data_IF_066061597512
#
_entry.id   IF_066061597512
#
_cell.length_a   1.000
_cell.length_b   1.000
_cell.length_c   1.000
_cell.angle_alpha   90.00
_cell.angle_beta   90.00
_cell.angle_gamma   90.00
#
_symmetry.space_group_name_H-M   'P 1'
#
loop_
_entity.id
_entity.type
_entity.pdbx_description
1 polymer ?
#
# COMPACT_ATOMS: atom_id res chain seq x y z
N UNK A 1 21.03 -0.10 28.15
CA UNK A 1 19.97 0.40 27.91
C UNK A 1 20.31 0.81 26.75
N UNK A 2 19.16 0.06 25.70
CA UNK A 2 20.06 0.60 24.41
C UNK A 2 19.59 2.90 23.77
N UNK A 3 20.37 2.46 23.53
CA UNK A 3 20.63 4.17 23.09
C UNK A 3 19.48 4.65 22.59
N UNK A 4 18.72 5.97 22.91
CA UNK A 4 17.30 6.14 22.37
C UNK A 4 17.66 6.96 21.53
N UNK A 5 17.26 6.50 19.85
CA UNK A 5 17.37 6.53 18.26
C UNK A 5 16.42 8.41 17.98
N UNK A 6 16.56 8.96 17.50
CA UNK A 6 15.79 10.26 16.61
C UNK A 6 15.72 9.13 15.71
N UNK A 7 14.73 9.25 15.09
CA UNK A 7 14.04 8.74 13.86
C UNK A 7 13.14 10.40 13.16
N UNK A 8 13.90 10.43 11.81
CA UNK A 8 12.73 11.00 11.12
C UNK A 8 11.75 10.38 10.08
N UNK A 9 10.51 10.06 9.37
CA UNK A 9 9.98 9.22 8.32
C UNK A 9 9.44 10.36 8.24
N UNK A 10 8.99 10.15 6.59
CA UNK A 10 8.53 10.92 5.77
C UNK A 10 8.81 9.87 4.20
N UNK A 11 7.64 10.78 2.98
CA UNK A 11 7.69 10.12 1.86
C UNK A 11 6.18 9.49 1.68
N UNK A 12 5.56 9.29 2.97
CA UNK A 12 4.19 9.17 2.90
C UNK A 12 3.34 10.53 2.80
N UNK A 13 1.63 10.32 3.26
CA UNK A 13 1.01 11.30 2.82
C UNK A 13 0.59 11.72 4.18
N UNK A 14 0.18 10.68 5.13
CA UNK A 14 -0.05 11.31 6.23
C UNK A 14 -0.18 10.17 7.45
N UNK A 15 -0.14 10.45 8.86
CA UNK A 15 -0.51 9.40 9.54
C UNK A 15 -1.51 10.07 10.80
N UNK A 16 -2.10 9.60 11.65
CA UNK A 16 -2.84 8.30 10.66
C UNK A 16 -3.34 8.19 9.55
N UNK A 17 -3.29 7.39 8.61
CA UNK A 17 -4.10 7.00 7.47
C UNK A 17 -4.11 5.51 7.17
N UNK A 18 -5.42 4.94 6.17
CA UNK A 18 -5.61 3.91 5.39
C UNK A 18 -5.97 4.08 4.26
N UNK A 19 -5.43 5.14 3.59
CA UNK A 19 -5.32 5.37 2.09
C UNK A 19 -4.87 4.55 1.43
N UNK A 20 -3.31 4.15 1.61
CA UNK A 20 -2.61 2.99 1.03
C UNK A 20 -1.85 2.51 1.91
N UNK A 21 -0.98 1.04 1.19
CA UNK A 21 -0.62 0.14 1.75
C UNK A 21 1.15 0.89 2.37
N UNK A 22 1.69 2.00 2.26
CA UNK A 22 2.85 3.26 2.59
C UNK A 22 2.55 3.28 3.92
N UNK A 23 1.21 4.09 4.05
CA UNK A 23 0.84 5.04 5.03
C UNK A 23 0.67 3.57 6.29
N UNK A 24 -0.31 2.74 5.81
CA UNK A 24 -0.26 1.71 6.84
C UNK A 24 0.80 1.04 7.42
N UNK A 25 2.18 0.38 6.67
CA UNK A 25 3.73 0.09 7.45
C UNK A 25 4.01 1.33 7.67
N UNK A 26 3.90 2.17 7.66
CA UNK A 26 4.36 3.58 8.54
C UNK A 26 4.50 3.78 9.60
N UNK A 27 2.77 4.25 9.44
CA UNK A 27 2.16 3.93 10.80
C UNK A 27 2.63 2.57 11.84
N UNK A 28 2.21 1.53 11.17
CA UNK A 28 2.84 0.32 12.08
C UNK A 28 4.28 0.44 12.61
N UNK A 29 5.20 0.60 11.44
CA UNK A 29 6.79 0.38 11.87
C UNK A 29 7.03 1.78 12.90
N UNK A 30 6.54 2.95 12.99
CA UNK A 30 6.73 4.25 13.56
C UNK A 30 5.81 3.84 15.08
N UNK A 31 5.17 3.31 15.24
CA UNK A 31 4.19 3.22 16.49
C UNK A 31 5.25 1.84 17.34
N UNK A 32 5.74 0.84 16.77
CA UNK A 32 7.03 -0.24 17.38
C UNK A 32 7.88 0.55 17.50
N UNK A 33 8.71 0.93 16.80
CA UNK A 33 9.96 2.01 17.29
C UNK A 33 10.03 2.76 18.55
N UNK A 34 8.38 3.25 18.65
CA UNK A 34 7.84 4.07 19.76
C UNK A 34 7.64 3.32 21.11
N UNK A 35 6.90 1.82 20.65
CA UNK A 35 7.33 0.98 21.79
C UNK A 35 8.47 0.70 22.19
N UNK A 36 9.37 0.45 21.66
CA UNK A 36 10.76 -0.08 21.64
C UNK A 36 11.90 1.34 21.97
N UNK A 37 10.97 2.45 22.71
CA UNK A 37 11.51 3.77 23.39
C UNK A 37 12.38 4.47 22.32
N UNK A 38 12.06 4.55 21.11
CA UNK A 38 12.65 5.57 20.12
C UNK A 38 12.00 6.93 19.75
N UNK A 39 12.57 7.82 20.01
CA UNK A 39 11.78 9.25 18.79
C UNK A 39 11.56 9.23 17.45
N UNK A 40 10.37 9.02 17.24
CA UNK A 40 9.78 9.37 15.80
C UNK A 40 8.93 10.10 15.50
N UNK A 41 9.12 11.24 14.41
CA UNK A 41 9.00 11.84 14.17
C UNK A 41 8.08 11.67 12.43
N UNK A 42 7.12 11.68 12.17
CA UNK A 42 6.64 11.79 10.88
C UNK A 42 6.10 12.83 10.05
N UNK A 43 6.61 12.99 9.04
CA UNK A 43 6.12 14.64 8.43
C UNK A 43 5.22 13.94 7.50
N UNK A 44 4.11 14.67 7.76
CA UNK A 44 2.59 14.61 6.94
C UNK A 44 2.83 15.88 6.02
N UNK A 45 2.16 15.39 4.74
CA UNK A 45 2.05 16.39 4.05
C UNK A 45 0.36 17.36 4.52
N UNK A 46 0.63 18.56 4.04
CA UNK A 46 -0.43 19.55 4.71
C UNK A 46 -1.73 19.03 2.89
N UNK A 47 -3.01 19.18 3.20
CA UNK A 47 -3.52 19.04 2.04
C UNK A 47 -4.70 18.16 2.20
N UNK A 48 -5.76 18.28 1.13
CA UNK A 48 -7.11 17.43 1.67
C UNK A 48 -6.91 15.56 1.67
N UNK A 49 -7.86 14.90 2.36
CA UNK A 49 -7.39 13.58 2.59
C UNK A 49 -8.94 12.44 1.94
N UNK A 50 -8.40 11.49 1.42
CA UNK A 50 -9.71 10.45 0.48
C UNK A 50 -10.79 9.74 2.11
N UNK A 51 -10.04 9.52 2.92
CA UNK A 51 -10.22 8.66 4.05
C UNK A 51 -11.13 9.23 5.15
N UNK A 52 -11.47 10.28 4.73
CA UNK A 52 -13.17 10.34 5.75
C UNK A 52 -12.09 11.64 6.81
N UNK A 53 -13.14 12.64 7.39
CA UNK A 53 -13.33 13.42 8.56
C UNK A 53 -12.70 13.09 9.70
N UNK A 54 -13.09 11.75 10.07
CA UNK A 54 -12.54 10.99 10.99
C UNK A 54 -10.90 10.69 11.36
N UNK A 55 -10.45 10.93 10.24
CA UNK A 55 -8.39 10.63 9.89
C UNK A 55 -8.27 11.63 9.86
N UNK A 56 -8.70 13.25 9.83
CA UNK A 56 -8.31 14.56 9.83
C UNK A 56 -7.56 14.79 11.32
N UNK A 57 -6.45 14.19 12.00
CA UNK A 57 -5.87 14.73 13.00
C UNK A 57 -5.13 15.99 12.67
N UNK A 58 -5.62 17.13 11.91
CA UNK A 58 -4.86 18.02 11.41
C UNK A 58 -4.60 18.96 12.60
N UNK A 59 -4.66 19.17 13.68
CA UNK A 59 -4.46 19.92 14.50
C UNK A 59 -3.62 19.13 15.98
N UNK A 60 -3.52 17.21 15.69
CA UNK A 60 -2.87 17.01 16.44
C UNK A 60 -1.16 16.41 16.37
N UNK A 61 -0.67 16.97 17.35
CA UNK A 61 0.94 16.85 17.33
C UNK A 61 1.24 15.87 17.83
N UNK A 62 0.45 14.77 18.00
CA UNK A 62 0.98 13.66 18.20
C UNK A 62 -0.30 12.35 17.90
N UNK A 63 0.23 11.19 17.88
CA UNK A 63 -0.39 9.92 17.57
C UNK A 63 0.39 9.00 17.49
N UNK A 64 -0.33 8.02 18.70
CA UNK A 64 0.18 6.57 19.33
C UNK A 64 2.09 6.80 19.36
N UNK A 65 2.18 8.31 20.81
CA UNK A 65 3.93 8.46 20.84
C UNK A 65 4.44 9.16 19.66
N UNK A 66 3.83 9.10 18.64
CA UNK A 66 4.65 9.35 17.33
C UNK A 66 4.51 11.15 17.29
N UNK A 67 5.65 11.86 16.72
CA UNK A 67 5.70 13.02 16.45
C UNK A 67 4.88 13.67 15.03
N UNK A 68 3.91 13.96 15.15
CA UNK A 68 3.78 14.45 13.88
C UNK A 68 4.26 15.93 13.54
N UNK A 69 4.72 16.04 12.14
CA UNK A 69 4.88 17.69 11.55
C UNK A 69 4.45 17.59 10.34
N UNK A 70 3.57 18.65 9.75
CA UNK A 70 2.92 19.30 8.58
C UNK A 70 4.30 19.68 7.86
N UNK A 71 4.14 19.52 6.88
CA UNK A 71 4.92 20.34 5.09
C UNK A 71 4.64 20.88 4.54
N UNK A 72 5.24 22.02 3.94
CA UNK A 72 4.43 22.91 2.74
C UNK A 72 3.85 21.85 1.66
N UNK A 73 2.96 21.35 1.08
CA UNK A 73 2.58 21.00 0.05
C UNK A 73 1.66 22.19 -0.81
N UNK A 74 2.14 21.54 -2.11
CA UNK A 74 1.32 22.60 -3.31
C UNK A 74 0.07 21.46 -3.92
N UNK A 75 -1.01 21.54 -3.16
CA UNK A 75 -2.13 20.53 -3.73
C UNK A 75 -2.15 20.14 -5.24
N UNK A 76 -1.44 20.21 -5.70
CA UNK A 76 -1.59 19.93 -7.59
C UNK A 76 -0.63 18.45 -7.58
N UNK A 77 -1.47 17.50 -8.76
CA UNK A 77 -1.34 16.44 -9.09
C UNK A 77 0.22 16.28 -9.67
N UNK A 78 1.08 15.52 -9.00
CA UNK A 78 2.10 15.42 -9.28
C UNK A 78 3.03 16.10 -8.39
N UNK A 79 2.74 17.87 -7.99
CA UNK A 79 3.44 18.92 -7.32
C UNK A 79 3.71 18.03 -5.71
N UNK A 80 2.09 17.62 -5.36
CA UNK A 80 1.99 17.58 -3.70
C UNK A 80 3.35 16.09 -3.12
N UNK A 81 3.40 15.67 -4.37
CA UNK A 81 4.48 14.60 -3.72
C UNK A 81 5.81 15.10 -3.58
N UNK A 82 6.46 16.04 -5.18
CA UNK A 82 7.35 16.66 -4.76
C UNK A 82 7.90 17.60 -3.37
N UNK A 83 6.70 18.18 -3.59
CA UNK A 83 6.89 19.80 -2.48
C UNK A 83 7.50 19.43 -1.17
N UNK A 84 6.24 18.27 -0.92
CA UNK A 84 6.02 17.72 0.11
C UNK A 84 7.53 16.96 0.86
N UNK A 85 7.87 16.58 0.21
CA UNK A 85 9.01 15.34 0.12
C UNK A 85 10.04 16.31 -0.09
N UNK A 86 10.47 17.50 -0.87
CA UNK A 86 11.80 18.62 -0.33
C UNK A 86 11.49 18.92 0.54
N UNK A 87 10.61 19.68 1.26
CA UNK A 87 10.25 20.38 2.66
C UNK A 87 10.42 19.44 3.55
N UNK A 88 10.05 18.28 3.56
CA UNK A 88 10.57 17.20 4.41
C UNK A 88 11.52 16.81 4.48
N UNK A 89 12.60 16.33 3.54
CA UNK A 89 13.93 16.37 3.52
C UNK A 89 15.10 17.52 4.20
N UNK A 90 14.62 18.96 3.94
CA UNK A 90 15.24 19.95 4.40
C UNK A 90 14.92 20.10 5.58
N UNK A 91 13.78 19.65 5.71
CA UNK A 91 13.34 20.33 8.13
C UNK A 91 14.14 19.18 8.58
N UNK A 92 13.90 17.96 7.74
CA UNK A 92 15.07 16.91 8.98
C UNK A 92 16.32 17.18 8.58
N UNK A 93 16.49 17.88 7.81
CA UNK A 93 18.42 17.61 7.67
C UNK A 93 18.76 19.20 8.88
N UNK A 94 17.69 19.91 9.20
CA UNK A 94 18.27 21.13 10.01
C UNK A 94 18.09 20.82 11.48
N UNK A 95 17.64 19.07 11.89
CA UNK A 95 17.16 18.73 13.32
C UNK A 95 18.05 17.66 13.23
N UNK A 96 18.06 17.20 14.99
CA UNK A 96 18.77 16.44 15.17
C UNK A 96 18.26 15.11 15.63
N UNK A 97 18.00 14.62 14.36
CA UNK A 97 17.67 13.19 13.97
C UNK A 97 18.95 12.08 13.78
N UNK A 98 19.19 11.02 14.18
CA UNK A 98 20.33 10.11 14.08
C UNK A 98 20.02 9.35 12.55
N UNK A 99 18.59 9.37 12.24
CA UNK A 99 18.19 8.68 10.89
C UNK A 99 17.03 8.94 10.59
N UNK A 100 16.88 9.51 8.85
CA UNK A 100 16.36 10.01 8.13
C UNK A 100 15.68 8.97 7.04
N UNK A 101 14.55 8.49 7.21
CA UNK A 101 14.41 6.86 6.67
C UNK A 101 13.13 7.74 5.50
N UNK A 102 12.97 7.47 4.58
CA UNK A 102 12.54 7.66 2.74
C UNK A 102 11.64 6.77 2.88
N UNK A 103 10.37 6.81 2.37
CA UNK A 103 9.37 5.75 2.26
C UNK A 103 9.01 5.82 0.53
N UNK A 104 9.45 5.40 -0.67
CA UNK A 104 9.16 5.30 -1.74
C UNK A 104 10.13 6.24 -2.30
N UNK A 105 10.49 5.33 -3.78
CA UNK A 105 11.19 6.17 -4.63
C UNK A 105 11.44 7.53 -5.12
N UNK A 106 9.99 8.04 -5.42
CA UNK A 106 10.00 9.69 -5.70
C UNK A 106 10.23 10.55 -4.46
N UNK A 107 10.16 10.20 -3.21
CA UNK A 107 10.35 10.93 -2.31
C UNK A 107 12.04 11.00 -2.07
N UNK A 108 12.30 10.03 -2.47
CA UNK A 108 14.16 9.23 -2.35
C UNK A 108 14.69 10.22 -3.49
N UNK A 109 14.34 11.32 -4.51
CA UNK A 109 15.00 12.53 -5.40
C UNK A 109 15.64 13.26 -3.97
N UNK A 110 15.47 13.84 -3.34
CA UNK A 110 15.82 14.60 -1.96
C UNK A 110 16.53 13.61 -1.15
N UNK A 111 16.95 12.68 -1.05
CA UNK A 111 17.65 11.89 0.06
C UNK A 111 18.97 12.45 0.22
N UNK A 112 19.53 13.33 -1.17
CA UNK A 112 21.51 13.78 -0.44
C UNK A 112 21.00 15.21 0.28
N UNK A 113 19.49 15.75 0.52
CA UNK A 113 19.57 16.63 1.65
C UNK A 113 19.69 16.32 2.82
N UNK A 114 19.11 15.37 3.39
CA UNK A 114 19.97 15.14 4.72
C UNK A 114 20.77 14.34 4.82
N UNK A 115 21.45 13.83 3.67
CA UNK A 115 22.76 13.30 3.81
C UNK A 115 23.99 14.22 3.94
N UNK A 116 24.09 15.40 3.57
CA UNK A 116 24.85 16.75 3.02
C UNK A 116 24.88 17.49 4.82
N UNK A 117 23.64 17.04 5.66
CA UNK A 117 24.06 17.57 6.65
C UNK A 117 24.26 16.06 8.32
N UNK A 118 25.45 15.33 7.56
CA UNK A 118 25.40 13.89 8.11
C UNK A 118 24.64 13.09 8.71
N UNK A 119 23.49 12.79 8.05
CA UNK A 119 22.11 11.97 8.54
C UNK A 119 22.17 10.61 8.21
N UNK A 120 22.05 9.74 9.00
CA UNK A 120 22.21 8.40 7.95
C UNK A 120 20.92 8.81 7.75
N UNK A 121 20.74 7.67 6.55
CA UNK A 121 19.72 8.08 5.13
C UNK A 121 19.34 6.49 4.61
N UNK A 122 17.84 6.24 5.11
CA UNK A 122 17.65 4.46 4.95
C UNK A 122 16.32 5.21 4.08
N UNK A 123 16.33 4.47 3.03
CA UNK A 123 15.46 4.39 1.73
C UNK A 123 14.18 2.96 1.96
N UNK A 124 12.85 3.28 1.79
CA UNK A 124 12.69 1.91 1.66
C UNK A 124 11.88 1.66 0.71
N UNK A 125 12.30 0.95 -0.64
CA UNK A 125 11.29 0.93 -1.80
C UNK A 125 10.33 0.30 -1.54
N UNK A 126 8.92 0.38 -1.94
CA UNK A 126 7.63 -0.45 -1.67
C UNK A 126 7.37 -1.19 -2.65
N UNK A 127 7.90 -1.28 -4.00
CA UNK A 127 7.85 -1.19 -5.12
C UNK A 127 8.05 -0.82 -6.21
N UNK A 128 8.50 -1.10 -7.56
CA UNK A 128 9.12 0.07 -8.83
C UNK A 128 7.93 0.55 -9.07
N UNK A 129 7.58 2.11 -8.84
CA UNK A 129 6.69 2.86 -8.80
C UNK A 129 6.64 3.44 -10.19
N UNK A 130 7.82 3.32 -10.89
CA UNK A 130 7.50 3.70 -12.27
C UNK A 130 6.59 2.57 -12.98
N UNK A 131 6.65 1.19 -12.41
CA UNK A 131 5.84 0.54 -13.70
C UNK A 131 4.49 0.96 -13.46
N UNK A 132 4.13 1.41 -13.11
CA UNK A 132 2.78 1.73 -12.30
C UNK A 132 2.15 2.57 -13.41
N UNK A 133 0.47 2.43 -14.07
CA UNK A 133 -0.16 2.87 -15.37
C UNK A 133 0.26 4.35 -15.25
N UNK A 134 0.04 4.82 -14.33
CA UNK A 134 0.06 6.44 -13.58
C UNK A 134 1.40 6.99 -14.07
N UNK A 135 2.39 6.52 -14.28
CA UNK A 135 3.66 6.63 -14.38
C UNK A 135 4.76 6.29 -15.36
N UNK A 136 3.52 5.57 -16.24
CA UNK A 136 4.72 4.73 -17.32
C UNK A 136 5.05 5.81 -18.14
N UNK A 137 4.61 7.25 -18.51
CA UNK A 137 5.06 8.02 -18.94
C UNK A 137 5.12 9.92 -18.91
N UNK A 138 6.10 10.67 -19.04
CA UNK A 138 6.36 11.61 -18.80
C UNK A 138 6.94 12.43 -17.62
N UNK A 139 6.92 13.56 -16.66
CA UNK A 139 7.53 13.99 -15.84
C UNK A 139 7.50 13.16 -14.48
N UNK A 140 6.23 12.66 -14.35
CA UNK A 140 6.34 11.25 -12.85
C UNK A 140 6.97 10.35 -13.30
N UNK A 141 7.39 9.75 -14.52
CA UNK A 141 8.49 8.68 -14.59
C UNK A 141 9.69 9.11 -14.52
N UNK A 142 9.90 10.61 -15.02
CA UNK A 142 11.67 10.66 -15.00
C UNK A 142 11.80 11.13 -13.59
N UNK A 143 10.84 11.42 -12.85
CA UNK A 143 10.77 11.95 -11.38
C UNK A 143 11.37 10.83 -10.63
N UNK A 144 10.57 10.01 -10.59
CA UNK A 144 10.94 8.39 -9.85
C UNK A 144 11.91 8.08 -10.08
N UNK A 145 12.35 7.84 -11.39
CA UNK A 145 13.67 7.31 -11.66
C UNK A 145 15.10 8.19 -11.22
N UNK A 146 14.48 9.07 -11.07
CA UNK A 146 15.75 10.53 -10.80
C UNK A 146 15.81 9.84 -9.15
N UNK A 147 14.41 9.91 -8.21
CA UNK A 147 14.34 9.29 -6.90
C UNK A 147 15.19 7.81 -6.80
N UNK A 148 14.90 6.85 -7.57
CA UNK A 148 16.16 5.33 -7.72
C UNK A 148 17.16 6.34 -7.64
N UNK A 149 18.05 6.64 -8.62
CA UNK A 149 19.41 7.14 -8.66
C UNK A 149 19.79 7.54 -7.75
N UNK A 150 18.91 9.06 -7.15
CA UNK A 150 19.46 9.63 -5.87
C UNK A 150 19.68 8.77 -4.95
N UNK A 151 18.56 7.61 -4.37
CA UNK A 151 18.96 6.74 -2.99
C UNK A 151 19.75 5.66 -3.14
N UNK A 152 20.14 5.19 -4.68
CA UNK A 152 21.47 4.08 -4.88
C UNK A 152 22.75 5.17 -4.32
N UNK A 153 22.67 6.18 -5.21
CA UNK A 153 24.21 6.83 -4.61
C UNK A 153 24.05 7.49 -3.29
N UNK A 154 23.16 8.26 -2.34
CA UNK A 154 23.41 8.83 -1.46
C UNK A 154 22.86 8.07 -0.03
N UNK A 155 22.26 6.90 -0.27
CA UNK A 155 21.26 6.36 0.74
C UNK A 155 22.52 5.50 1.16
N UNK A 156 22.48 5.57 3.13
CA UNK A 156 23.47 4.15 3.67
C UNK A 156 22.75 2.98 3.14
N UNK A 157 21.18 2.81 3.83
CA UNK A 157 20.64 1.50 3.17
C UNK A 157 19.52 1.87 2.38
N UNK A 158 19.64 1.03 1.71
CA UNK A 158 17.81 0.70 0.47
C UNK A 158 17.17 -0.76 0.76
N UNK A 159 15.80 -0.53 1.72
CA UNK A 159 15.59 -1.42 1.98
C UNK A 159 14.27 -1.97 1.23
N UNK A 160 13.94 -3.39 0.50
CA UNK A 160 13.66 -3.74 -0.43
C UNK A 160 12.21 -4.70 0.54
N UNK A 161 11.44 -4.85 -0.77
CA UNK A 161 9.51 -5.68 -0.19
C UNK A 161 9.60 -7.23 -0.65
N UNK A 162 10.80 -7.20 -1.79
CA UNK A 162 10.56 -8.53 -2.63
C UNK A 162 12.08 -8.90 -3.03
N UNK A 163 11.93 -10.13 -3.34
CA UNK A 163 13.62 -10.52 -3.80
C UNK A 163 13.74 -9.89 -5.04
N UNK A 164 12.57 -9.72 -6.20
CA UNK A 164 12.39 -9.84 -7.43
C UNK A 164 13.03 -7.80 -7.23
N UNK A 165 12.67 -7.42 -6.88
CA UNK A 165 13.31 -6.02 -6.55
C UNK A 165 14.76 -6.05 -5.83
N UNK A 166 15.37 -6.75 -5.28
CA UNK A 166 16.75 -6.82 -4.68
C UNK A 166 17.58 -7.19 -6.21
N UNK A 167 17.05 -7.92 -6.45
CA UNK A 167 17.82 -8.80 -7.97
C UNK A 167 17.67 -7.21 -8.78
N UNK A 168 16.86 -6.78 -9.58
CA UNK A 168 16.60 -5.57 -9.99
C UNK A 168 17.68 -4.34 -9.78
N UNK A 169 17.66 -4.11 -7.87
CA UNK A 169 18.90 -3.13 -7.57
C UNK A 169 20.87 -3.78 -8.10
N UNK A 170 20.37 -4.83 -7.88
CA UNK A 170 21.76 -5.83 -7.61
C UNK A 170 22.01 -5.89 -9.34
N UNK A 171 20.91 -6.01 -10.44
CA UNK A 171 21.74 -6.52 -11.57
C UNK A 171 21.66 -4.88 -12.50
N UNK A 172 20.88 -4.11 -12.06
CA UNK A 172 20.98 -2.67 -12.57
C UNK A 172 21.70 -1.71 -12.00
N UNK A 173 22.06 -1.66 -10.95
CA UNK A 173 23.05 -0.23 -10.09
C UNK A 173 24.22 -1.37 -9.45
N UNK A 174 24.60 -2.55 -9.59
CA UNK A 174 25.19 -3.17 -8.98
C UNK A 174 25.55 -2.48 -7.07
N UNK A 175 23.96 -2.45 -6.58
CA UNK A 175 23.71 -1.74 -5.13
C UNK A 175 23.35 -2.93 -4.38
N UNK A 176 23.80 -3.71 -3.43
CA UNK A 176 23.68 -4.05 -2.51
C UNK A 176 22.34 -3.40 -1.99
N UNK A 177 21.02 -4.22 -1.41
CA UNK A 177 20.28 -4.39 -0.44
C UNK A 177 19.52 -5.02 0.69
N UNK A 178 19.06 -4.47 1.59
CA UNK A 178 18.51 -5.26 2.62
C UNK A 178 16.90 -5.63 2.46
N UNK A 179 16.95 -6.60 2.19
CA UNK A 179 15.37 -7.47 2.40
C UNK A 179 14.91 -7.46 3.67
N UNK A 180 13.76 -6.81 3.86
CA UNK A 180 12.75 -6.83 4.66
C UNK A 180 11.25 -6.98 4.52
N UNK A 181 10.45 -8.12 3.90
CA UNK A 181 9.19 -7.95 3.92
C UNK A 181 7.80 -7.48 5.07
N UNK A 182 6.87 -6.65 4.44
CA UNK A 182 5.88 -6.43 4.93
C UNK A 182 5.31 -7.58 6.03
N UNK A 183 5.49 -6.85 7.25
CA UNK A 183 4.58 -7.90 8.57
C UNK A 183 3.04 -7.38 8.41
N UNK A 184 1.82 -8.28 8.63
CA UNK A 184 1.04 -7.81 9.29
C UNK A 184 0.57 -8.54 10.74
N UNK A 185 -0.48 -7.25 11.38
CA UNK A 185 -0.93 -7.83 13.09
C UNK A 185 -1.47 -9.33 12.63
N UNK A 186 -1.85 -9.97 13.55
CA UNK A 186 -2.32 -10.63 13.88
C UNK A 186 -3.87 -11.27 14.01
N UNK A 187 -4.43 -11.27 13.19
CA UNK A 187 -6.03 -11.34 12.79
C UNK A 187 -6.65 -11.45 14.35
N UNK A 188 -7.78 -10.79 14.44
CA UNK A 188 -8.81 -10.79 14.97
C UNK A 188 -9.84 -11.35 14.27
N UNK A 189 -10.24 -12.67 14.35
CA UNK A 189 -11.45 -13.52 13.65
C UNK A 189 -12.42 -12.67 14.56
N UNK A 190 -13.55 -12.45 13.64
CA UNK A 190 -14.96 -12.08 13.92
C UNK A 190 -15.94 -12.99 13.28
N UNK A 191 -17.33 -12.90 14.42
CA UNK A 191 -18.82 -13.38 13.30
C UNK A 191 -19.20 -12.32 12.38
N UNK A 192 -19.88 -12.53 11.47
CA UNK A 192 -20.84 -11.58 11.11
C UNK A 192 -21.72 -10.93 11.69
N UNK A 193 -21.51 -9.77 11.77
CA UNK A 193 -22.97 -8.54 12.14
C UNK A 193 -22.71 -7.77 10.96
N UNK A 194 -21.65 -6.43 11.31
CA UNK A 194 -22.43 -5.47 10.43
C UNK A 194 -22.02 -5.69 8.91
N UNK A 195 -21.67 -6.58 8.69
CA UNK A 195 -21.47 -7.01 6.76
C UNK A 195 -22.91 -7.96 6.61
N UNK A 196 -23.73 -8.00 6.94
CA UNK A 196 -24.90 -8.78 7.03
C UNK A 196 -25.65 -7.71 7.47
N UNK A 197 -25.65 -6.66 8.22
CA UNK A 197 -26.67 -5.68 8.55
C UNK A 197 -26.91 -4.48 7.32
N UNK A 198 -25.31 -4.43 6.54
CA UNK A 198 -25.17 -3.51 5.84
C UNK A 198 -25.20 -4.38 4.39
N UNK A 199 -24.40 -5.52 3.88
CA UNK A 199 -24.73 -6.07 2.26
C UNK A 199 -25.03 -7.28 2.39
N UNK A 200 -25.95 -7.88 3.36
CA UNK A 200 -26.44 -8.93 3.52
C UNK A 200 -25.20 -10.51 3.27
N UNK A 201 -24.10 -9.95 4.05
CA UNK A 201 -23.06 -10.88 3.59
C UNK A 201 -23.36 -12.34 4.93
N UNK A 202 -23.36 -13.30 4.48
CA UNK A 202 -22.86 -14.24 5.49
C UNK A 202 -21.59 -15.14 5.59
N UNK A 203 -21.46 -15.73 6.64
CA UNK A 203 -20.06 -16.96 6.22
C UNK A 203 -20.09 -17.77 4.98
N UNK A 204 -18.73 -17.68 4.54
CA UNK A 204 -18.81 -17.86 3.36
C UNK A 204 -19.25 -18.15 2.27
N UNK A 205 -20.64 -17.17 1.94
CA UNK A 205 -21.42 -16.70 1.21
C UNK A 205 -20.82 -15.74 0.11
N UNK A 206 -19.47 -15.07 -0.05
CA UNK A 206 -19.10 -14.24 -1.19
C UNK A 206 -17.32 -14.87 -1.07
N UNK A 207 -17.11 -13.99 -2.50
CA UNK A 207 -15.71 -13.85 -2.86
C UNK A 207 -15.30 -12.64 -2.97
N UNK A 208 -14.17 -12.55 -2.28
CA UNK A 208 -13.68 -11.04 -1.48
C UNK A 208 -12.60 -10.63 -2.18
N UNK A 209 -12.48 -9.27 -2.83
CA UNK A 209 -11.19 -8.37 -3.11
C UNK A 209 -11.26 -7.61 -2.38
N UNK A 210 -10.16 -7.21 -1.50
CA UNK A 210 -9.70 -5.76 -0.78
C UNK A 210 -8.33 -4.92 -1.02
N UNK A 211 -8.80 -3.39 -1.81
CA UNK A 211 -7.70 -2.77 -2.34
C UNK A 211 -8.14 -1.85 -2.87
N UNK A 212 -6.77 -0.98 -3.13
CA UNK A 212 -7.29 0.73 -4.09
C UNK A 212 -8.17 0.21 -5.25
N UNK A 213 -9.29 0.76 -5.80
CA UNK A 213 -9.64 0.34 -7.22
C UNK A 213 -9.20 1.05 -8.01
N UNK A 214 -8.11 0.51 -9.19
CA UNK A 214 -6.75 1.29 -9.71
C UNK A 214 -6.89 0.00 -11.23
N UNK A 215 -6.52 0.62 -12.22
CA UNK A 215 -6.69 -0.58 -13.43
C UNK A 215 -5.35 -1.75 -13.13
N UNK A 216 -4.15 -1.27 -12.30
CA UNK A 216 -3.07 -2.23 -12.55
C UNK A 216 -3.43 -3.45 -11.36
N UNK A 217 -4.87 -3.24 -10.27
CA UNK A 217 -5.14 -4.07 -9.58
C UNK A 217 -6.06 -5.07 -9.91
N UNK A 218 -6.73 -5.05 -11.63
CA UNK A 218 -7.07 -6.33 -12.31
C UNK A 218 -8.26 -6.65 -11.49
N UNK A 219 -9.54 -5.62 -11.17
CA UNK A 219 -10.75 -5.53 -10.88
C UNK A 219 -11.75 -5.91 -12.16
N UNK A 220 -11.03 -5.47 -12.88
CA UNK A 220 -12.11 -5.69 -14.21
C UNK A 220 -12.24 -6.98 -14.61
N UNK A 221 -10.60 -7.71 -14.64
CA UNK A 221 -10.72 -9.09 -14.98
C UNK A 221 -11.69 -10.33 -13.84
N UNK A 222 -11.44 -9.68 -12.86
CA UNK A 222 -12.79 -9.92 -11.57
C UNK A 222 -14.15 -10.03 -11.99
N UNK A 223 -14.27 -8.45 -12.33
CA UNK A 223 -15.75 -8.86 -12.28
C UNK A 223 -16.30 -9.74 -13.83
N UNK A 224 -15.42 -9.41 -14.97
CA UNK A 224 -15.51 -10.36 -16.29
C UNK A 224 -15.74 -11.85 -15.87
N UNK A 225 -14.64 -12.28 -15.50
CA UNK A 225 -14.69 -13.87 -14.98
C UNK A 225 -15.92 -13.95 -14.21
N UNK A 226 -16.02 -13.36 -13.09
CA UNK A 226 -17.22 -13.99 -12.38
C UNK A 226 -18.74 -14.08 -12.76
N UNK A 227 -19.04 -12.78 -13.92
CA UNK A 227 -20.11 -12.89 -14.60
C UNK A 227 -20.46 -14.42 -15.24
N UNK A 228 -19.79 -14.86 -15.73
CA UNK A 228 -18.98 -15.87 -16.50
C UNK A 228 -19.29 -17.70 -15.44
N UNK A 229 -19.65 -17.35 -14.19
CA UNK A 229 -19.17 -18.28 -12.92
C UNK A 229 -20.33 -18.33 -12.56
N UNK A 230 -21.08 -20.00 -12.74
CA UNK A 230 -22.16 -20.43 -12.11
C UNK A 230 -22.07 -20.41 -10.73
N UNK A 231 -22.41 -19.73 -9.60
CA UNK A 231 -22.28 -20.01 -8.30
C UNK A 231 -23.64 -18.95 -8.03
N UNK A 232 -23.81 -19.29 -6.30
CA UNK A 232 -24.56 -19.17 -5.62
C UNK A 232 -24.17 -17.56 -4.61
N UNK A 233 -22.32 -17.90 -5.02
CA UNK A 233 -21.98 -17.20 -3.87
C UNK A 233 -21.86 -15.37 -4.89
N UNK A 234 -21.96 -14.33 -3.26
CA UNK A 234 -21.14 -12.85 -4.09
C UNK A 234 -19.92 -13.02 -4.34
N UNK A 235 -19.69 -11.42 -5.25
CA UNK A 235 -18.43 -11.37 -5.68
C UNK A 235 -18.47 -9.94 -4.71
N UNK A 236 -17.97 -9.23 -3.47
CA UNK A 236 -17.44 -8.47 -2.91
C UNK A 236 -16.49 -7.82 -3.03
N UNK A 237 -16.41 -6.15 -3.46
CA UNK A 237 -15.27 -5.59 -4.23
C UNK A 237 -15.19 -4.35 -3.09
N UNK A 238 -14.20 -4.43 -2.28
CA UNK A 238 -14.07 -3.62 -0.85
C UNK A 238 -12.56 -2.76 -1.54
N UNK A 239 -13.28 -1.43 -1.99
CA UNK A 239 -12.03 -0.06 -1.49
C UNK A 239 -12.66 1.03 -1.77
N UNK A 240 -11.71 1.86 -1.87
CA UNK A 240 -11.67 3.28 -2.33
C UNK A 240 -11.14 3.82 -3.93
N UNK A 241 -11.52 4.77 -4.44
CA UNK A 241 -10.81 4.95 -5.58
C UNK A 241 -9.70 6.26 -5.11
N UNK A 242 -9.05 6.13 -5.52
CA UNK A 242 -7.80 7.44 -5.54
C UNK A 242 -7.31 7.64 -6.91
N UNK A 243 -7.65 9.18 -7.60
CA UNK A 243 -7.91 9.58 -9.03
C UNK A 243 -8.11 8.59 -9.90
N UNK A 244 -9.15 7.59 -9.77
CA UNK A 244 -9.69 6.58 -11.20
C UNK A 244 -11.28 6.83 -11.39
N UNK A 245 -12.06 7.71 -10.88
CA UNK A 245 -13.29 8.21 -11.38
C UNK A 245 -13.65 7.74 -12.44
N UNK A 246 -12.86 7.72 -13.55
CA UNK A 246 -13.83 6.86 -14.99
C UNK A 246 -13.61 5.49 -14.63
N UNK A 247 -12.44 4.50 -14.22
CA UNK A 247 -12.11 3.81 -14.10
C UNK A 247 -13.33 3.01 -12.98
N UNK A 248 -13.49 3.20 -11.90
CA UNK A 248 -14.91 2.69 -10.99
C UNK A 248 -15.87 2.70 -12.13
N UNK A 249 -16.57 4.16 -12.84
CA UNK A 249 -17.62 4.44 -13.17
C UNK A 249 -17.71 2.82 -14.52
N UNK A 250 -16.76 2.85 -15.07
CA UNK A 250 -16.76 1.94 -16.04
C UNK A 250 -16.67 0.12 -15.48
N UNK A 251 -16.06 -0.19 -14.42
CA UNK A 251 -16.13 -1.48 -13.78
C UNK A 251 -17.58 -1.43 -13.52
N UNK A 252 -18.38 -0.75 -12.66
CA UNK A 252 -19.54 -0.34 -12.57
C UNK A 252 -20.59 -0.92 -13.08
N UNK A 253 -20.08 -0.34 -14.62
CA UNK A 253 -20.76 -0.36 -15.40
C UNK A 253 -20.81 -1.80 -16.15
N UNK A 254 -19.58 -2.26 -16.06
CA UNK A 254 -19.25 -3.94 -16.40
C UNK A 254 -20.03 -4.57 -15.62
N UNK A 255 -20.23 -4.13 -13.88
CA UNK A 255 -20.83 -5.31 -13.05
C UNK A 255 -22.82 -4.94 -13.21
N UNK A 256 -23.30 -4.51 -14.00
CA UNK A 256 -24.26 -3.45 -13.58
C UNK A 256 -25.39 -4.57 -14.09
N UNK A 257 -25.19 -5.55 -14.89
CA UNK A 257 -26.53 -6.83 -15.06
C UNK A 257 -26.30 -8.00 -14.02
N UNK A 258 -25.48 -8.24 -12.90
CA UNK A 258 -25.16 -9.20 -12.17
C UNK A 258 -25.32 -8.29 -10.66
N UNK A 259 -26.55 -9.07 -10.12
CA UNK A 259 -26.41 -8.36 -8.74
C UNK A 259 -25.87 -9.18 -8.01
N UNK A 260 -25.06 -10.30 -8.11
CA UNK A 260 -24.12 -10.99 -7.26
C UNK A 260 -23.02 -10.30 -6.92
N UNK A 261 -22.49 -8.75 -7.52
CA UNK A 261 -21.71 -8.11 -7.06
C UNK A 261 -21.77 -6.97 -6.58
N UNK A 262 -21.07 -6.52 -5.36
CA UNK A 262 -21.45 -5.61 -4.67
C UNK A 262 -20.17 -4.85 -4.12
N UNK A 263 -19.96 -3.45 -4.37
CA UNK A 263 -19.38 -2.48 -4.24
C UNK A 263 -19.50 -1.89 -2.65
N UNK A 264 -18.72 -2.21 -2.10
CA UNK A 264 -18.56 -1.73 -0.79
C UNK A 264 -18.39 -0.41 -0.35
N UNK A 265 -17.45 0.40 -1.29
CA UNK A 265 -16.43 1.53 -1.17
C UNK A 265 -15.72 1.07 -0.07
N UNK A 266 -15.14 2.29 0.83
CA UNK A 266 -13.89 1.99 1.39
C UNK A 266 -14.11 1.58 2.89
N UNK A 267 -13.62 0.55 3.48
CA UNK A 267 -14.22 -0.22 4.95
C UNK A 267 -12.97 -0.12 5.38
N UNK A 268 -12.79 -0.47 6.56
CA UNK A 268 -11.91 -0.27 7.58
C UNK A 268 -12.66 -0.93 9.11
N UNK A 269 -11.49 -1.06 10.04
CA UNK A 269 -12.33 -1.44 11.42
C UNK A 269 -13.04 -2.87 11.47
N UNK A 270 -14.21 -2.82 12.18
CA UNK A 270 -14.53 -4.31 12.65
C UNK A 270 -15.41 -4.74 11.07
N UNK A 271 -16.22 -3.91 10.24
CA UNK A 271 -15.97 -4.20 9.06
C UNK A 271 -15.14 -5.15 8.28
N UNK A 272 -14.18 -4.24 7.64
CA UNK A 272 -13.00 -5.20 7.23
C UNK A 272 -12.54 -6.36 8.46
N UNK A 273 -12.55 -6.58 9.12
CA UNK A 273 -12.06 -7.89 10.15
C UNK A 273 -13.09 -8.46 9.86
N UNK A 274 -14.51 -8.23 9.67
CA UNK A 274 -15.54 -9.25 9.72
C UNK A 274 -15.31 -10.04 8.01
N UNK A 275 -15.02 -8.98 6.95
CA UNK A 275 -15.07 -9.35 5.53
C UNK A 275 -13.57 -10.41 5.24
N UNK A 276 -12.63 -10.13 6.09
CA UNK A 276 -11.58 -11.48 5.97
C UNK A 276 -11.98 -12.50 6.46
N UNK A 277 -12.51 -12.66 7.78
CA UNK A 277 -12.81 -13.13 8.91
C UNK A 277 -13.81 -14.79 8.11
N UNK A 278 -14.88 -14.27 7.57
CA UNK A 278 -15.67 -14.63 6.86
C UNK A 278 -15.98 -14.89 5.53
N UNK A 279 -14.89 -14.61 4.66
CA UNK A 279 -14.59 -15.17 3.01
C UNK A 279 -14.43 -16.49 2.94
N UNK A 280 -15.52 -16.87 1.94
CA UNK A 280 -14.92 -17.73 0.95
C UNK A 280 -13.66 -17.77 0.32
N UNK A 281 -13.45 -17.26 -0.52
CA UNK A 281 -11.95 -17.21 -0.94
C UNK A 281 -11.80 -15.84 -1.29
N UNK A 282 -10.50 -15.67 -1.14
CA UNK A 282 -10.15 -13.69 -1.36
C UNK A 282 -9.04 -14.13 -2.65
N UNK A 283 -9.23 -12.89 -3.32
CA UNK A 283 -8.98 -12.88 -5.02
C UNK A 283 -8.21 -11.12 -5.25
N UNK A 284 -6.78 -11.54 -5.55
CA UNK A 284 -6.21 -10.77 -5.70
C UNK A 284 -5.53 -11.03 -7.55
N UNK A 285 -6.41 -10.15 -8.87
CA UNK A 285 -6.08 -10.21 -9.50
C UNK A 285 -4.86 -9.59 -10.12
N UNK A 286 -4.22 -8.87 -9.51
CA UNK A 286 -3.24 -7.63 -9.92
C UNK A 286 -2.41 -8.03 -11.05
N UNK A 287 -1.96 -6.61 -12.02
CA UNK A 287 -1.25 -7.16 -12.61
C UNK A 287 0.24 -6.51 -12.51
N UNK A 288 0.62 -5.82 -11.02
CA UNK A 288 1.37 -5.14 -10.51
C UNK A 288 1.52 -4.96 -8.90
N UNK A 289 2.64 -5.07 -8.18
CA UNK A 289 2.31 -5.56 -7.08
C UNK A 289 3.84 -4.60 -6.47
N UNK A 290 3.84 -4.38 -5.15
CA UNK A 290 4.96 -4.13 -4.53
C UNK A 290 5.21 -5.51 -3.95
N UNK A 291 4.31 -5.16 -2.28
CA UNK A 291 4.28 -6.44 -1.87
C UNK A 291 3.07 -6.13 -1.15
N UNK A 292 1.85 -6.96 -1.55
CA UNK A 292 0.40 -6.40 -1.40
C UNK A 292 -0.12 -7.05 -0.16
N UNK A 293 -0.12 -6.10 0.69
CA UNK A 293 -0.77 -6.09 2.29
C UNK A 293 -2.20 -7.05 2.43
N UNK A 294 -2.95 -6.55 1.80
CA UNK A 294 -4.23 -7.11 1.74
C UNK A 294 -4.32 -8.97 1.41
N UNK A 295 -3.27 -9.46 0.74
CA UNK A 295 -3.01 -10.44 0.23
C UNK A 295 -2.21 -11.31 1.81
N UNK A 296 -1.54 -10.14 2.32
CA UNK A 296 -0.92 -11.14 3.61
C UNK A 296 -1.65 -11.05 5.02
N UNK A 297 -2.88 -10.08 4.96
CA UNK A 297 -3.64 -9.87 5.87
C UNK A 297 -4.67 -11.18 5.31
N UNK A 298 -5.37 -10.87 4.30
CA UNK A 298 -6.50 -12.34 3.84
C UNK A 298 -5.68 -13.84 4.22
N UNK A 299 -4.36 -14.11 4.32
CA UNK A 299 -3.76 -15.06 4.62
C UNK A 299 -3.37 -15.22 5.93
N UNK A 300 -3.43 -14.17 6.64
CA UNK A 300 -3.02 -14.35 8.14
C UNK A 300 -4.60 -15.01 9.21
N UNK A 301 -5.76 -14.44 8.34
CA UNK A 301 -6.80 -14.68 8.46
C UNK A 301 -7.27 -15.83 8.67
N UNK A 302 -6.62 -16.61 7.89
CA UNK A 302 -6.77 -18.14 7.07
C UNK A 302 -7.96 -17.93 5.74
N UNK A 303 -7.46 -17.27 4.88
CA UNK A 303 -8.33 -17.14 3.66
C UNK A 303 -7.31 -18.38 2.60
N UNK A 304 -8.44 -19.44 2.16
CA UNK A 304 -8.08 -19.72 0.57
C UNK A 304 -7.80 -18.58 -0.23
N UNK A 305 -6.71 -18.47 -0.91
CA UNK A 305 -6.52 -16.63 -2.21
C UNK A 305 -6.22 -17.69 -3.13
N UNK A 306 -6.87 -16.85 -3.99
CA UNK A 306 -6.45 -17.27 -5.49
C UNK A 306 -5.55 -15.99 -6.04
N UNK A 307 -4.62 -16.37 -6.67
CA UNK A 307 -3.63 -14.58 -7.07
C UNK A 307 -2.87 -14.99 -8.39
N UNK A 308 -2.54 -14.06 -9.24
CA UNK A 308 -2.54 -13.76 -10.78
C UNK A 308 -0.34 -13.93 -10.25
N UNK A 309 -0.18 -14.90 -11.20
CA UNK A 309 1.16 -15.18 -11.52
C UNK A 309 2.38 -14.03 -11.52
N UNK A 310 1.83 -13.01 -10.92
CA UNK A 310 2.99 -11.89 -11.12
C UNK A 310 4.06 -12.38 -9.67
N UNK A 311 5.34 -12.37 -9.62
CA UNK A 311 6.11 -12.50 -8.72
C UNK A 311 6.13 -11.80 -7.33
N UNK A 312 5.66 -10.92 -7.44
CA UNK A 312 5.14 -9.71 -5.94
C UNK A 312 3.95 -11.21 -5.64
N UNK A 313 2.98 -11.61 -5.93
CA UNK A 313 2.23 -12.56 -5.49
C UNK A 313 2.56 -13.78 -5.04
N UNK A 314 3.41 -14.16 -6.16
CA UNK A 314 3.89 -16.02 -6.12
C UNK A 314 5.37 -16.12 -5.19
N UNK A 315 5.87 -15.10 -4.94
CA UNK A 315 6.70 -14.76 -3.60
C UNK A 315 5.65 -14.91 -2.35
N UNK A 316 4.83 -13.97 -2.08
CA UNK A 316 4.24 -14.48 -0.87
C UNK A 316 3.24 -15.17 -0.60
N UNK A 317 2.90 -15.95 -1.52
CA UNK A 317 1.99 -17.18 -1.12
C UNK A 317 2.67 -18.43 -1.49
N UNK A 318 3.97 -18.75 -2.69
CA UNK A 318 4.66 -19.79 -1.98
C UNK A 318 3.91 -20.98 -3.10
N UNK A 319 3.71 -22.12 -2.41
CA UNK A 319 3.00 -22.91 -2.84
C UNK A 319 1.16 -22.87 -2.34
N UNK A 320 1.06 -22.34 -1.37
CA UNK A 320 -0.18 -22.18 0.06
C UNK A 320 -1.72 -21.78 -1.06
N UNK A 321 -1.42 -21.03 -2.43
CA UNK A 321 -2.67 -20.91 -3.02
C UNK A 321 -2.61 -21.27 -4.13
N UNK A 322 -4.25 -21.08 -4.89
CA UNK A 322 -4.21 -21.30 -6.11
C UNK A 322 -3.54 -20.09 -6.96
N UNK A 323 -2.91 -20.56 -8.13
CA UNK A 323 -2.59 -19.07 -8.73
C UNK A 323 -2.70 -19.39 -10.23
N UNK A 324 -3.54 -18.30 -10.93
CA UNK A 324 -4.18 -18.14 -12.34
C UNK A 324 -3.01 -16.91 -13.25
N UNK A 325 -3.05 -17.38 -14.26
CA UNK A 325 -2.19 -16.39 -15.23
C UNK A 325 -2.82 -14.90 -15.43
N UNK A 326 -1.73 -14.16 -14.99
CA UNK A 326 -1.65 -12.89 -14.90
C UNK A 326 -2.74 -12.00 -16.09
N UNK A 327 -3.85 -11.23 -16.05
CA UNK A 327 -4.12 -10.88 -17.00
C UNK A 327 -5.17 -11.75 -18.02
N UNK A 328 -5.22 -13.17 -17.90
CA UNK A 328 -6.14 -14.20 -18.66
C UNK A 328 -7.43 -14.10 -17.75
N UNK A 329 -8.61 -13.60 -17.91
CA UNK A 329 -9.93 -13.84 -18.00
C UNK A 329 -10.52 -14.99 -18.02
N UNK A 330 -9.97 -16.42 -19.02
CA UNK A 330 -10.66 -17.74 -18.55
C UNK A 330 -9.97 -18.59 -17.81
N UNK A 331 -8.57 -18.27 -17.34
CA UNK A 331 -8.47 -19.04 -16.40
C UNK A 331 -8.64 -18.64 -14.77
N UNK A 332 -8.75 -17.39 -15.11
CA UNK A 332 -9.08 -16.59 -13.89
C UNK A 332 -10.99 -17.20 -13.31
N UNK A 333 -11.14 -17.67 -14.62
CA UNK A 333 -12.80 -17.85 -14.70
C UNK A 333 -12.72 -19.37 -14.18
N UNK A 334 -11.96 -20.40 -14.85
CA UNK A 334 -11.76 -21.61 -14.39
C UNK A 334 -11.40 -21.86 -12.83
N UNK A 335 -10.46 -20.76 -12.33
CA UNK A 335 -9.56 -21.29 -10.92
C UNK A 335 -11.17 -20.93 -10.02
N UNK A 336 -12.31 -20.01 -10.53
CA UNK A 336 -13.37 -19.80 -9.58
C UNK A 336 -14.13 -20.53 -9.42
#
# INVERSE_FOLDING_TARGET
MNEKIKIAMLGHKRIPSREGGIEIVVEELATRMVKLGNDVTCYNRSGHHVSGKEYDVTNKKRFGGIKLKKVPTINCKGLAAVTSSFFACLFSAFRSYDVVHIHAEGPAAFCWIPKLFRKKVVVTVHGLDWQREKWKSGFGSKFIHLGEKMAVKYADEIIVLSKGVQEYFHSTYNRKTVFIPNGVNRPQKSVTKEIFEKFNLEKDSYILYLGRIVPEKGEHYLVEAFRNVKTNKKLVIAGGTSDTDEYIKNLKKLAANDDRIIFTGFVQGKILEELYSNAYLYVLPSDLEGMPLSLLEAMSYGNCCLVSNIKECTEVVEDKAFIFEKSNVNDLQKKL
#
